data_IF_533667074282
#
_entry.id   IF_533667074282
#
_cell.length_a   1.000
_cell.length_b   1.000
_cell.length_c   1.000
_cell.angle_alpha   90.00
_cell.angle_beta   90.00
_cell.angle_gamma   90.00
#
_symmetry.space_group_name_H-M   'P 1'
#
loop_
_entity.id
_entity.type
_entity.pdbx_description
1 polymer ?
#
# COMPACT_ATOMS: atom_id res chain seq x y z
N UNK A 1 -35.53 1.89 40.24
CA UNK A 1 -34.31 0.88 40.09
C UNK A 1 -33.59 2.03 39.45
N UNK A 2 -32.59 2.31 40.08
CA UNK A 2 -31.53 3.68 39.44
C UNK A 2 -30.74 2.91 38.75
N UNK A 3 -30.49 3.37 37.40
CA UNK A 3 -29.03 2.83 36.76
C UNK A 3 -28.40 4.13 36.46
N UNK A 4 -26.93 3.63 36.87
CA UNK A 4 -25.78 4.35 36.69
C UNK A 4 -25.27 3.92 35.78
N UNK A 5 -24.40 5.03 34.50
CA UNK A 5 -23.70 4.82 33.61
C UNK A 5 -22.74 5.53 33.23
N UNK A 6 -21.54 4.82 33.93
CA UNK A 6 -20.27 5.38 34.15
C UNK A 6 -19.68 5.10 32.40
N UNK A 7 -19.20 6.35 31.73
CA UNK A 7 -18.36 6.78 30.41
C UNK A 7 -17.05 6.68 30.62
N UNK A 8 -16.27 5.73 30.96
CA UNK A 8 -14.38 5.73 30.98
C UNK A 8 -14.17 6.66 29.69
N UNK A 9 -14.33 6.71 27.99
CA UNK A 9 -13.99 6.97 27.15
C UNK A 9 -14.92 7.43 26.15
N UNK A 10 -15.23 8.47 25.47
CA UNK A 10 -16.26 9.13 24.60
C UNK A 10 -15.88 9.63 23.26
N UNK A 11 -15.64 9.03 22.44
CA UNK A 11 -15.25 9.57 20.82
C UNK A 11 -16.24 10.43 20.26
N UNK A 12 -15.72 10.88 19.18
CA UNK A 12 -16.63 11.58 18.13
C UNK A 12 -17.03 10.49 17.33
N UNK A 13 -18.22 10.49 17.26
CA UNK A 13 -18.65 9.24 15.89
C UNK A 13 -18.53 9.93 14.91
N UNK A 14 -17.50 9.60 13.88
CA UNK A 14 -17.16 10.00 12.79
C UNK A 14 -15.67 9.54 12.43
N UNK A 15 -14.92 9.59 11.44
CA UNK A 15 -13.77 9.62 10.45
C UNK A 15 -12.89 8.70 11.61
N UNK A 16 -12.81 7.82 11.75
CA UNK A 16 -12.40 7.35 13.37
C UNK A 16 -10.48 7.84 13.20
N UNK A 17 -10.26 7.58 14.33
CA UNK A 17 -8.79 7.99 14.92
C UNK A 17 -7.66 7.61 13.92
N UNK A 18 -7.38 6.45 12.76
CA UNK A 18 -6.55 6.10 12.06
C UNK A 18 -6.55 6.70 11.23
N UNK A 19 -8.17 7.31 10.47
CA UNK A 19 -8.71 7.88 9.74
C UNK A 19 -7.93 9.43 9.53
N UNK A 20 -7.55 10.17 10.52
CA UNK A 20 -7.26 11.32 11.08
C UNK A 20 -6.04 11.37 11.04
N UNK A 21 -5.38 10.55 11.78
CA UNK A 21 -3.78 9.78 12.06
C UNK A 21 -3.52 9.57 10.03
N UNK A 22 -4.00 9.06 9.48
CA UNK A 22 -3.36 8.98 7.99
C UNK A 22 -3.55 10.03 7.64
N UNK A 23 -4.70 10.94 7.00
CA UNK A 23 -4.74 12.16 6.64
C UNK A 23 -3.70 13.05 7.18
N UNK A 24 -3.17 13.07 8.34
CA UNK A 24 -1.88 13.90 8.78
C UNK A 24 -0.83 13.52 8.42
N UNK A 25 -0.24 11.86 8.40
CA UNK A 25 0.99 11.45 7.16
C UNK A 25 0.77 11.51 6.59
N UNK A 26 -0.31 11.48 5.38
CA UNK A 26 -0.19 11.94 4.12
C UNK A 26 0.11 13.44 3.57
N UNK A 27 -0.41 14.34 4.44
CA UNK A 27 -0.25 15.60 4.58
C UNK A 27 1.40 16.16 4.49
N UNK A 28 2.00 15.38 5.21
CA UNK A 28 3.06 15.24 5.87
C UNK A 28 4.22 14.80 4.70
N UNK A 29 4.25 13.68 4.65
CA UNK A 29 4.62 12.99 3.05
C UNK A 29 4.61 13.80 1.70
N UNK A 30 3.19 14.65 1.28
CA UNK A 30 2.81 15.57 0.08
C UNK A 30 3.86 16.78 0.73
N UNK A 31 3.76 17.35 1.62
CA UNK A 31 5.01 18.53 1.91
C UNK A 31 6.40 18.44 1.73
N UNK A 32 6.69 17.12 2.01
CA UNK A 32 7.77 16.45 1.33
C UNK A 32 8.22 16.19 0.26
N UNK A 33 7.16 17.01 -0.57
CA UNK A 33 7.47 16.44 -2.24
C UNK A 33 7.43 14.72 -2.91
N UNK A 34 6.86 14.20 -1.57
CA UNK A 34 7.66 12.82 -2.10
C UNK A 34 6.06 12.18 -2.93
N UNK A 35 4.93 12.47 -3.41
CA UNK A 35 3.80 12.87 -4.40
C UNK A 35 4.22 13.16 -5.59
N UNK A 36 5.24 14.56 -5.54
CA UNK A 36 5.11 15.71 -6.67
C UNK A 36 5.41 14.74 -7.95
N UNK A 37 4.74 15.00 -8.96
CA UNK A 37 3.61 14.55 -10.65
C UNK A 37 5.13 14.71 -11.35
N UNK A 38 6.56 15.65 -11.08
CA UNK A 38 7.34 15.80 -11.83
C UNK A 38 8.26 14.38 -11.42
N UNK A 39 8.78 14.17 -9.94
CA UNK A 39 8.77 12.86 -9.93
C UNK A 39 9.02 12.01 -10.11
N UNK A 40 7.67 11.56 -11.06
CA UNK A 40 6.99 10.00 -10.89
C UNK A 40 7.67 10.09 -13.10
N UNK A 41 7.72 9.00 -13.11
CA UNK A 41 8.54 8.49 -14.56
C UNK A 41 7.14 8.11 -15.23
N UNK A 42 7.20 8.38 -16.74
CA UNK A 42 5.98 8.01 -17.74
C UNK A 42 5.79 6.80 -17.82
N UNK A 43 4.75 6.28 -17.61
CA UNK A 43 4.65 4.80 -17.88
C UNK A 43 4.30 4.48 -19.14
N UNK A 44 5.54 3.33 -19.44
CA UNK A 44 5.42 3.25 -21.52
C UNK A 44 3.93 2.55 -21.69
N UNK A 45 3.94 2.97 -22.93
CA UNK A 45 2.46 2.26 -23.54
C UNK A 45 2.63 0.84 -23.55
N UNK A 46 3.89 0.11 -23.79
CA UNK A 46 4.46 -1.05 -23.80
C UNK A 46 5.47 -1.62 -23.50
N UNK A 47 5.19 -1.77 -21.72
CA UNK A 47 6.03 -2.13 -20.92
C UNK A 47 6.70 -3.66 -21.39
N UNK A 48 7.97 -3.58 -21.92
CA UNK A 48 8.42 -4.67 -21.95
C UNK A 48 8.85 -6.28 -20.63
N UNK A 49 8.81 -5.23 -19.46
CA UNK A 49 9.32 -5.86 -18.00
C UNK A 49 8.61 -5.35 -16.98
N UNK A 50 8.06 -5.89 -16.18
CA UNK A 50 7.53 -5.37 -15.05
C UNK A 50 7.90 -5.96 -13.72
N UNK A 51 8.02 -5.16 -12.68
CA UNK A 51 8.21 -5.30 -11.49
C UNK A 51 7.41 -5.78 -10.54
N UNK A 52 7.27 -7.01 -9.79
CA UNK A 52 6.34 -7.11 -8.57
C UNK A 52 7.19 -6.85 -7.33
N UNK A 53 7.10 -6.09 -6.28
CA UNK A 53 7.67 -6.24 -4.64
C UNK A 53 6.54 -6.81 -4.36
N UNK A 54 6.39 -7.89 -3.84
CA UNK A 54 5.44 -8.45 -2.77
C UNK A 54 5.36 -9.80 -2.15
N UNK A 55 4.66 -9.87 -1.34
CA UNK A 55 5.17 -11.74 -0.85
C UNK A 55 4.79 -12.81 -1.44
N UNK A 56 6.11 -13.65 -1.42
CA UNK A 56 6.29 -14.33 -2.45
C UNK A 56 5.03 -15.73 -2.56
N UNK A 57 4.07 -15.92 -1.58
CA UNK A 57 2.94 -16.75 -1.48
C UNK A 57 1.65 -16.46 -1.15
N UNK A 58 1.45 -15.05 -1.46
CA UNK A 58 -0.25 -14.36 -1.16
C UNK A 58 -0.55 -14.56 -2.57
N UNK A 59 -2.15 -14.70 -2.49
CA UNK A 59 -2.92 -14.42 -3.94
C UNK A 59 -2.52 -13.23 -4.33
N UNK A 60 -2.21 -12.27 -4.07
CA UNK A 60 -1.99 -11.09 -5.15
C UNK A 60 -1.09 -11.34 -6.07
N UNK A 61 -0.13 -12.06 -5.74
CA UNK A 61 1.25 -12.26 -6.78
C UNK A 61 0.79 -13.78 -8.00
N UNK A 62 -0.35 -14.40 -7.79
CA UNK A 62 -0.97 -14.88 -8.55
C UNK A 62 -2.05 -14.23 -9.43
N UNK A 63 -2.68 -13.58 -8.40
CA UNK A 63 -3.66 -12.67 -9.63
C UNK A 63 -2.50 -11.56 -10.48
N UNK A 64 -1.61 -11.15 -10.09
CA UNK A 64 -0.80 -10.22 -10.92
C UNK A 64 -0.60 -10.96 -12.17
N UNK A 65 0.15 -12.08 -11.88
CA UNK A 65 0.74 -12.63 -12.61
C UNK A 65 -0.69 -13.41 -13.79
N UNK A 66 -1.57 -13.88 -13.45
CA UNK A 66 -2.58 -14.46 -13.99
C UNK A 66 -3.36 -13.16 -15.21
N UNK A 67 -3.29 -11.90 -14.53
CA UNK A 67 -4.05 -10.51 -15.38
C UNK A 67 -3.05 -10.38 -15.93
N UNK A 68 -1.59 -9.77 -15.68
CA UNK A 68 -0.86 -9.89 -17.15
C UNK A 68 -0.49 -10.72 -18.23
N UNK A 69 -0.36 -11.98 -17.50
CA UNK A 69 -0.44 -13.51 -18.74
C UNK A 69 -1.50 -13.38 -19.56
N UNK A 70 -3.00 -13.14 -19.34
CA UNK A 70 -4.06 -12.39 -19.77
C UNK A 70 -3.97 -11.33 -20.47
N UNK A 71 -3.75 -10.66 -20.73
CA UNK A 71 -3.71 -8.78 -21.19
C UNK A 71 -2.30 -8.76 -21.85
N UNK A 72 -1.01 -8.91 -21.69
CA UNK A 72 0.44 -9.00 -22.21
C UNK A 72 0.89 -10.06 -22.18
N UNK A 73 0.98 -11.13 -22.61
CA UNK A 73 1.64 -12.67 -22.22
C UNK A 73 2.98 -12.61 -22.84
N UNK A 74 3.15 -11.58 -23.30
CA UNK A 74 4.81 -11.54 -23.40
C UNK A 74 5.95 -10.70 -22.93
N UNK A 75 5.01 -9.84 -21.92
CA UNK A 75 5.79 -9.15 -20.78
C UNK A 75 6.10 -9.92 -19.97
N UNK A 76 7.89 -9.63 -19.52
CA UNK A 76 8.76 -10.39 -18.56
C UNK A 76 8.27 -9.67 -17.05
N UNK A 77 7.84 -10.64 -15.99
CA UNK A 77 7.24 -10.25 -15.17
C UNK A 77 8.66 -10.96 -14.24
N UNK A 78 8.85 -9.80 -13.15
CA UNK A 78 10.13 -9.98 -12.14
C UNK A 78 9.62 -10.17 -11.13
N UNK A 79 9.28 -11.21 -10.15
CA UNK A 79 8.58 -11.12 -8.94
C UNK A 79 9.88 -10.96 -7.80
N UNK A 80 9.67 -10.08 -6.56
CA UNK A 80 10.82 -9.75 -6.13
C UNK A 80 10.48 -9.79 -4.78
N UNK A 81 10.33 -10.99 -3.78
CA UNK A 81 9.80 -11.62 -2.40
C UNK A 81 10.05 -10.08 -1.44
N UNK A 82 8.97 -9.94 -0.53
CA UNK A 82 9.05 -8.65 0.01
C UNK A 82 8.25 -9.07 1.27
N UNK A 83 8.35 -8.87 3.09
CA UNK A 83 7.49 -8.39 3.20
C UNK A 83 6.51 -7.26 3.00
N UNK A 84 5.30 -7.28 3.26
CA UNK A 84 4.51 -6.11 2.75
C UNK A 84 3.82 -5.97 3.43
N UNK A 85 3.50 -6.25 5.14
CA UNK A 85 2.99 -5.98 6.28
C UNK A 85 3.36 -6.13 7.80
N UNK A 86 3.41 -5.70 8.38
CA UNK A 86 3.90 -6.03 9.74
C UNK A 86 5.30 -4.77 10.08
N UNK A 87 5.78 -4.43 11.29
CA UNK A 87 6.74 -3.82 11.68
C UNK A 87 8.32 -3.96 10.66
N UNK A 88 8.53 -5.03 10.13
CA UNK A 88 9.58 -5.58 9.40
C UNK A 88 9.61 -5.05 7.96
N UNK A 89 8.70 -4.78 7.81
CA UNK A 89 7.87 -4.27 6.06
C UNK A 89 8.84 -3.41 5.28
N UNK A 90 8.89 -2.40 5.83
CA UNK A 90 9.61 -1.41 5.68
C UNK A 90 11.03 -1.59 5.25
N UNK A 91 11.89 -2.03 6.34
CA UNK A 91 13.55 -2.23 5.80
C UNK A 91 12.91 -3.76 5.00
N UNK A 92 11.95 -4.32 4.96
CA UNK A 92 12.11 -5.41 3.58
C UNK A 92 11.72 -5.10 2.21
N UNK A 93 11.27 -3.91 2.30
CA UNK A 93 10.20 -2.75 1.08
C UNK A 93 11.36 -2.49 0.58
N UNK A 94 12.46 -1.88 1.14
CA UNK A 94 13.38 -0.65 0.66
C UNK A 94 14.91 -1.70 0.22
N UNK A 95 14.88 -2.95 1.09
CA UNK A 95 16.16 -3.79 0.28
C UNK A 95 15.49 -4.94 -0.59
N UNK A 96 14.11 -4.47 -1.32
CA UNK A 96 13.98 -5.25 -2.60
C UNK A 96 14.03 -4.81 -3.80
#
# INVERSE_FOLDING_TARGET
GEYQLYVELMEAAGLGSLYLAFEQLKNRLAQEGLFAPERKKKIPRLPQKIGVITSPTGAAVQDIIRILRRRHPRVEILVIPAQVQGESAPGSLVAA
#
